data_IF_063549045906
#
_entry.id   IF_063549045906
#
_cell.length_a   1.000
_cell.length_b   1.000
_cell.length_c   1.000
_cell.angle_alpha   90.00
_cell.angle_beta   90.00
_cell.angle_gamma   90.00
#
_symmetry.space_group_name_H-M   'P 1'
#
loop_
_entity.id
_entity.type
_entity.pdbx_description
1 polymer ?
#
# COMPACT_ATOMS: atom_id res chain seq x y z
N UNK A 1 -3.72 -2.34 -1.08
CA UNK A 1 -4.93 -1.74 -0.39
C UNK A 1 -5.62 -1.92 1.04
N UNK A 2 -4.70 -3.22 1.55
CA UNK A 2 -5.42 -3.62 3.16
C UNK A 2 -4.61 -2.66 4.04
N UNK A 3 -3.16 -2.44 3.83
CA UNK A 3 -2.39 -1.74 4.68
C UNK A 3 -2.86 -0.18 4.33
N UNK A 4 -3.58 0.65 3.50
CA UNK A 4 -3.55 1.66 3.46
C UNK A 4 -5.07 1.77 4.00
N UNK A 5 -6.25 0.92 3.96
CA UNK A 5 -7.20 1.05 5.10
C UNK A 5 -6.92 0.85 6.40
N UNK A 6 -6.27 0.04 6.72
CA UNK A 6 -5.41 -0.38 7.96
C UNK A 6 -5.10 1.10 8.93
N UNK A 7 -4.53 1.82 7.89
CA UNK A 7 -3.85 3.19 8.58
C UNK A 7 -4.89 4.29 8.68
N UNK A 8 -5.77 4.41 8.08
CA UNK A 8 -6.93 5.21 8.38
C UNK A 8 -7.11 5.00 9.31
N UNK A 9 -7.78 3.94 9.71
CA UNK A 9 -8.23 3.73 11.60
C UNK A 9 -7.32 3.82 12.29
N UNK A 10 -6.09 3.46 11.96
CA UNK A 10 -4.53 4.23 13.06
C UNK A 10 -4.78 5.47 13.30
N UNK A 11 -4.41 5.95 12.16
CA UNK A 11 -4.89 7.50 12.20
C UNK A 11 -6.35 7.99 12.58
N UNK A 12 -7.31 7.94 12.38
CA UNK A 12 -8.62 8.36 13.10
C UNK A 12 -8.47 7.87 14.81
N UNK A 13 -8.16 7.01 14.89
CA UNK A 13 -8.17 7.20 16.26
C UNK A 13 -7.65 7.01 17.49
N UNK A 14 -6.05 7.26 16.92
CA UNK A 14 -5.34 6.94 17.44
C UNK A 14 -3.75 8.51 17.43
N UNK A 15 -4.18 9.20 16.25
CA UNK A 15 -3.63 10.32 15.57
C UNK A 15 -4.31 11.23 15.51
N UNK A 16 -5.31 11.37 14.95
CA UNK A 16 -6.43 12.61 14.99
C UNK A 16 -6.92 13.10 16.10
N UNK A 17 -7.29 12.21 17.59
CA UNK A 17 -7.28 12.75 19.11
C UNK A 17 -6.34 14.00 19.65
N UNK A 18 -5.18 13.73 18.58
CA UNK A 18 -3.85 14.77 19.08
C UNK A 18 -4.56 15.96 18.65
N UNK A 19 -5.46 16.02 17.88
CA UNK A 19 -6.32 17.63 17.23
C UNK A 19 -5.49 18.50 16.06
N UNK A 20 -5.32 19.42 15.96
CA UNK A 20 -5.54 20.70 14.82
C UNK A 20 -5.08 20.23 13.55
N UNK A 21 -3.68 19.52 13.08
CA UNK A 21 -3.48 19.64 11.58
C UNK A 21 -3.19 17.92 11.47
N UNK A 22 -3.26 17.57 12.25
CA UNK A 22 -3.36 15.53 12.42
C UNK A 22 -4.78 14.93 12.24
N UNK A 23 -5.99 16.13 12.59
CA UNK A 23 -7.35 15.84 12.05
C UNK A 23 -7.51 15.96 10.70
N UNK A 24 -7.04 16.40 10.02
CA UNK A 24 -7.16 16.59 8.05
C UNK A 24 -6.41 16.10 7.13
N UNK A 25 -5.40 15.64 7.92
CA UNK A 25 -4.11 14.90 6.54
C UNK A 25 -4.00 13.28 6.72
N UNK A 26 -5.14 12.56 7.57
CA UNK A 26 -5.37 11.46 7.59
C UNK A 26 -5.40 10.28 5.91
N UNK A 27 -5.55 10.77 4.94
CA UNK A 27 -5.78 10.34 4.00
C UNK A 27 -3.97 10.31 2.84
N UNK A 28 -3.59 11.26 3.41
CA UNK A 28 -2.12 11.38 2.76
C UNK A 28 -1.01 9.81 3.37
N UNK A 29 -0.56 10.19 4.65
CA UNK A 29 -0.05 9.24 5.25
C UNK A 29 -0.63 7.58 4.67
N UNK A 30 -2.12 7.26 5.24
CA UNK A 30 -2.67 6.30 4.39
C UNK A 30 -2.44 5.93 3.03
N UNK A 31 -2.42 6.49 2.14
CA UNK A 31 -1.91 6.54 0.66
C UNK A 31 -0.43 6.24 0.79
N UNK A 32 0.63 7.13 1.56
CA UNK A 32 1.73 6.80 1.81
C UNK A 32 2.09 5.70 2.20
N UNK A 33 1.68 4.89 2.96
CA UNK A 33 1.60 3.56 3.77
C UNK A 33 1.29 2.55 2.67
N UNK A 34 0.20 2.56 2.47
CA UNK A 34 -0.29 1.62 0.74
C UNK A 34 1.12 1.68 -0.08
N UNK A 35 1.51 2.36 -0.53
CA UNK A 35 2.70 2.64 -2.02
C UNK A 35 3.96 2.02 -0.99
N UNK A 36 4.28 2.53 0.46
CA UNK A 36 5.55 1.57 0.56
C UNK A 36 5.01 0.32 0.37
N UNK A 37 3.87 -0.45 0.85
CA UNK A 37 3.58 -1.74 1.27
C UNK A 37 4.02 -2.17 -0.31
N UNK A 38 3.29 -1.77 -0.99
CA UNK A 38 3.16 -2.29 -2.79
C UNK A 38 4.47 -2.62 -3.02
N UNK A 39 5.39 -1.38 -2.76
CA UNK A 39 7.04 -1.49 -3.31
C UNK A 39 7.46 -2.53 -2.91
N UNK A 40 7.59 -2.66 -1.49
CA UNK A 40 8.44 -3.81 -0.62
C UNK A 40 7.80 -4.91 -0.95
N UNK A 41 6.65 -5.48 -1.36
CA UNK A 41 5.45 -6.68 -1.20
C UNK A 41 6.26 -7.03 -3.21
N UNK A 42 5.84 -6.09 -3.60
CA UNK A 42 6.39 -6.10 -5.12
C UNK A 42 8.06 -6.64 -5.05
N UNK A 43 8.38 -6.45 -4.49
CA UNK A 43 10.13 -6.55 -4.67
C UNK A 43 10.71 -7.66 -3.84
N UNK A 44 10.08 -8.20 -2.39
CA UNK A 44 10.36 -8.94 -2.01
C UNK A 44 9.59 -10.52 -2.50
N UNK A 45 8.44 -10.46 -3.09
CA UNK A 45 7.79 -11.44 -3.80
C UNK A 45 8.80 -12.20 -5.44
N UNK A 46 8.61 -13.10 -5.47
CA UNK A 46 9.65 -13.91 -5.98
C UNK A 46 9.38 -13.29 -7.77
N UNK A 47 10.17 -13.45 -8.77
CA UNK A 47 9.66 -13.09 -10.11
C UNK A 47 8.88 -14.62 -10.90
N UNK A 48 7.67 -13.98 -11.65
CA UNK A 48 7.01 -15.05 -12.05
C UNK A 48 8.05 -16.43 -12.90
N UNK A 49 7.04 -17.20 -12.68
CA UNK A 49 7.92 -18.78 -13.36
C UNK A 49 8.00 -18.26 -14.96
N UNK A 50 9.13 -19.44 -15.71
CA UNK A 50 9.25 -19.13 -16.75
C UNK A 50 8.20 -19.80 -18.03
N UNK A 51 7.31 -20.46 -17.78
CA UNK A 51 6.15 -20.69 -18.14
C UNK A 51 5.26 -19.61 -17.82
N UNK A 52 4.78 -18.59 -16.84
CA UNK A 52 3.80 -17.85 -17.39
C UNK A 52 5.19 -16.76 -17.87
N UNK A 53 6.19 -16.72 -18.27
CA UNK A 53 6.21 -15.42 -18.60
C UNK A 53 6.28 -15.84 -20.47
N UNK A 54 6.63 -16.90 -20.58
CA UNK A 54 6.24 -17.71 -22.05
C UNK A 54 4.88 -17.57 -22.31
N UNK A 55 4.11 -17.90 -21.72
CA UNK A 55 2.23 -17.35 -21.99
C UNK A 55 2.05 -15.73 -22.18
N UNK A 56 2.90 -14.56 -21.60
CA UNK A 56 2.79 -13.20 -21.58
C UNK A 56 3.91 -13.11 -22.93
N UNK A 57 4.47 -13.68 -23.34
CA UNK A 57 5.57 -13.35 -24.55
C UNK A 57 4.57 -13.87 -25.52
N UNK A 58 4.09 -14.95 -25.92
CA UNK A 58 3.05 -15.04 -26.44
C UNK A 58 2.03 -14.86 -26.88
N UNK A 59 1.24 -13.70 -25.46
CA UNK A 59 -0.01 -12.88 -25.67
C UNK A 59 0.41 -11.65 -26.47
N UNK A 60 1.90 -11.40 -26.75
CA UNK A 60 2.17 -9.69 -26.54
C UNK A 60 2.28 -10.00 -28.38
#
# INVERSE_FOLDING_TARGET
MLSGGLMVFVWKYIISPLGGVFGIYELLPAFLMSLVVCVVVSLVTPAPSAEIEAEFDAAK
#
